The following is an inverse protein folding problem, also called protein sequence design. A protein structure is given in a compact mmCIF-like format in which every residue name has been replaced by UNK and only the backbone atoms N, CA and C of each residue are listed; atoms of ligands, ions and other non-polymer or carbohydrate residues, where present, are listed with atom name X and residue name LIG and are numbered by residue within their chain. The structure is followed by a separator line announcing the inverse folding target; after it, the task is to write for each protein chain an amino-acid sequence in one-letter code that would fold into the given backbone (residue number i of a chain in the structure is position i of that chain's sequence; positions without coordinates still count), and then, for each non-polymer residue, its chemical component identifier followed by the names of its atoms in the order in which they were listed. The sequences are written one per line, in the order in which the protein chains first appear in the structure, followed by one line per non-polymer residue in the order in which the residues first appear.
data_IF_202326185299
#
_entry.id   IF_202326185299
#
_cell.length_a   1.000
_cell.length_b   1.000
_cell.length_c   1.000
_cell.angle_alpha   90.00
_cell.angle_beta   90.00
_cell.angle_gamma   90.00
#
_symmetry.space_group_name_H-M   'P 1'
#
loop_
_entity.id
_entity.type
_entity.pdbx_description
1 polymer ?
#
# COMPACT_ATOMS: atom_id res chain seq x y z
N UNK A 1 -29.12 5.57 -25.54
CA UNK A 1 -27.45 5.52 -25.60
C UNK A 1 -27.14 4.67 -24.57
N UNK A 2 -26.13 3.52 -24.40
CA UNK A 2 -25.38 3.20 -23.54
C UNK A 2 -24.86 4.19 -22.75
N UNK A 3 -24.52 4.41 -21.35
CA UNK A 3 -23.48 5.20 -20.70
C UNK A 3 -22.28 4.39 -21.05
N UNK A 4 -21.56 4.88 -21.41
CA UNK A 4 -20.04 4.52 -21.50
C UNK A 4 -19.68 4.18 -20.41
N UNK A 5 -18.91 2.96 -19.80
CA UNK A 5 -17.85 2.55 -18.66
C UNK A 5 -17.59 3.88 -18.13
N UNK A 6 -17.84 4.32 -16.87
CA UNK A 6 -16.95 5.37 -16.25
C UNK A 6 -18.03 6.77 -16.62
N UNK A 7 -19.14 6.57 -16.56
CA UNK A 7 -19.81 8.20 -16.73
C UNK A 7 -20.87 7.82 -15.46
N UNK A 8 -20.63 7.20 -14.57
CA UNK A 8 -21.59 6.73 -13.50
C UNK A 8 -21.53 8.44 -12.91
N UNK A 9 -22.70 9.04 -12.52
CA UNK A 9 -22.52 10.05 -11.42
C UNK A 9 -22.10 9.57 -10.07
N UNK A 10 -21.02 10.72 -10.04
CA UNK A 10 -21.26 10.09 -8.39
C UNK A 10 -22.28 9.96 -7.33
N UNK A 11 -21.73 9.48 -6.37
CA UNK A 11 -23.02 9.37 -5.05
C UNK A 11 -23.41 10.15 -4.34
N UNK A 12 -24.61 10.84 -4.24
CA UNK A 12 -25.04 12.01 -2.92
C UNK A 12 -24.42 12.14 -1.98
N UNK A 13 -24.15 10.76 -1.48
CA UNK A 13 -23.10 11.06 -0.16
C UNK A 13 -21.54 11.69 -0.48
N UNK A 14 -20.70 11.40 -1.42
CA UNK A 14 -19.64 11.47 -1.97
C UNK A 14 -19.97 12.97 -2.13
N UNK A 15 -20.71 13.65 -3.25
CA UNK A 15 -20.84 15.28 -3.30
C UNK A 15 -21.33 15.95 -1.80
N UNK A 16 -21.93 15.75 -1.47
CA UNK A 16 -22.32 16.33 0.08
C UNK A 16 -21.52 16.09 1.01
N UNK A 17 -20.57 15.01 1.20
CA UNK A 17 -18.89 14.76 2.21
C UNK A 17 -18.32 16.11 1.70
N UNK A 18 -17.99 16.24 0.16
CA UNK A 18 -17.11 16.86 -0.40
C UNK A 18 -17.59 18.74 -0.08
N UNK A 19 -19.09 18.53 -0.32
CA UNK A 19 -19.38 19.98 -0.17
C UNK A 19 -19.07 20.38 1.11
N UNK A 20 -19.43 19.79 1.68
CA UNK A 20 -19.24 19.83 3.92
C UNK A 20 -18.07 20.44 4.23
N UNK A 21 -17.06 19.82 3.76
CA UNK A 21 -15.01 19.36 4.06
C UNK A 21 -14.98 21.36 3.18
N UNK A 22 -15.37 21.55 2.34
CA UNK A 22 -14.51 22.38 1.75
C UNK A 22 -15.89 24.00 2.42
N UNK A 23 -16.75 23.51 2.93
CA UNK A 23 -17.81 24.85 3.60
C UNK A 23 -17.85 24.21 5.18
N UNK A 24 -16.50 23.75 5.75
CA UNK A 24 -16.98 23.04 7.51
C UNK A 24 -17.61 24.05 8.19
N UNK A 25 -17.01 25.49 7.99
CA UNK A 25 -17.80 26.93 9.08
C UNK A 25 -18.84 27.08 8.60
N UNK A 26 -19.46 26.60 7.86
CA UNK A 26 -20.83 26.94 7.03
C UNK A 26 -22.20 26.11 7.27
N UNK A 27 -21.60 25.08 7.30
CA UNK A 27 -22.20 23.18 7.49
C UNK A 27 -22.54 23.17 8.88
N UNK A 28 -20.88 23.01 9.20
CA UNK A 28 -21.65 21.64 10.95
C UNK A 28 -20.15 22.41 11.69
N UNK A 29 -19.39 23.37 11.45
CA UNK A 29 -18.55 23.89 12.31
C UNK A 29 -18.49 25.27 12.74
N UNK A 30 -18.34 25.75 13.92
CA UNK A 30 -17.77 27.38 13.97
C UNK A 30 -16.70 27.37 14.63
N UNK A 31 -15.48 28.49 14.61
CA UNK A 31 -14.77 28.98 15.78
C UNK A 31 -15.26 29.31 16.71
N UNK A 32 -14.37 28.62 18.03
CA UNK A 32 -14.42 28.39 19.66
C UNK A 32 -13.79 29.33 19.94
N UNK A 33 -13.20 29.72 21.16
CA UNK A 33 -12.32 30.39 22.00
C UNK A 33 -10.27 29.84 21.24
N UNK A 34 -9.94 30.70 21.58
CA UNK A 34 -8.79 30.66 20.70
C UNK A 34 -8.45 30.50 19.38
N UNK A 35 -9.36 30.58 17.97
CA UNK A 35 -9.61 30.40 16.71
C UNK A 35 -9.47 28.93 16.47
N UNK A 36 -10.09 28.01 17.72
CA UNK A 36 -9.93 26.61 17.64
C UNK A 36 -11.21 26.46 16.41
N UNK A 37 -11.17 25.08 15.63
CA UNK A 37 -12.45 24.45 14.89
C UNK A 37 -13.26 23.68 16.46
N UNK A 38 -14.31 24.14 16.17
CA UNK A 38 -15.27 23.46 17.04
C UNK A 38 -16.54 22.83 16.03
N UNK A 39 -17.02 21.33 16.46
CA UNK A 39 -18.31 20.86 16.40
C UNK A 39 -19.42 22.03 16.62
N UNK A 40 -20.56 21.77 16.30
CA UNK A 40 -21.78 22.48 16.57
C UNK A 40 -22.24 21.95 17.32
N UNK A 41 -22.77 22.25 18.38
CA UNK A 41 -23.22 21.49 19.69
C UNK A 41 -24.78 20.35 19.02
N UNK A 42 -25.29 20.76 18.30
CA UNK A 42 -26.60 20.73 17.41
C UNK A 42 -26.51 19.07 16.51
N UNK A 43 -24.72 18.98 16.44
CA UNK A 43 -24.57 17.77 15.04
C UNK A 43 -23.98 16.78 16.06
N UNK A 44 -24.51 15.60 15.68
CA UNK A 44 -24.05 14.38 16.06
C UNK A 44 -23.56 13.68 14.59
N UNK A 45 -22.33 12.79 14.61
CA UNK A 45 -21.69 12.43 13.52
C UNK A 45 -22.16 10.80 13.59
N UNK A 46 -22.50 9.45 12.86
CA UNK A 46 -22.48 8.49 13.35
C UNK A 46 -21.24 7.99 12.74
N UNK A 47 -20.89 6.63 12.70
CA UNK A 47 -19.60 5.93 12.21
C UNK A 47 -19.72 5.88 10.50
N UNK A 48 -20.33 5.84 10.07
CA UNK A 48 -20.68 6.01 8.50
C UNK A 48 -20.38 7.66 8.11
N UNK A 49 -20.46 8.25 8.71
CA UNK A 49 -20.29 9.69 7.93
C UNK A 49 -19.04 10.21 8.80
N UNK A 50 -18.44 9.83 10.10
CA UNK A 50 -17.25 10.48 9.97
C UNK A 50 -16.00 9.67 9.22
N UNK A 51 -16.18 8.64 8.94
CA UNK A 51 -15.38 7.65 8.45
C UNK A 51 -15.17 8.04 7.22
N UNK A 52 -16.15 8.17 6.69
CA UNK A 52 -15.87 8.85 5.05
C UNK A 52 -15.41 10.55 5.05
N UNK A 53 -15.78 10.95 5.95
CA UNK A 53 -15.38 12.51 6.41
C UNK A 53 -13.71 12.55 6.53
N UNK A 54 -13.27 11.74 7.19
CA UNK A 54 -11.38 11.38 7.71
C UNK A 54 -11.35 11.28 5.95
N UNK A 55 -11.76 10.07 5.83
CA UNK A 55 -10.71 9.33 4.50
C UNK A 55 -11.07 10.52 3.52
N UNK A 56 -12.20 10.95 2.93
CA UNK A 56 -12.56 12.20 1.93
C UNK A 56 -11.73 13.26 1.85
N UNK A 57 -11.59 13.76 3.50
CA UNK A 57 -10.56 15.04 3.70
C UNK A 57 -9.06 14.65 3.62
N UNK A 58 -8.77 13.44 3.79
CA UNK A 58 -7.06 13.28 3.55
C UNK A 58 -6.89 13.28 1.57
N UNK A 59 -8.35 11.73 0.85
CA UNK A 59 -7.88 12.21 -0.15
C UNK A 59 -8.23 13.87 -0.93
N UNK A 60 -8.84 14.70 -0.50
CA UNK A 60 -9.03 16.01 -0.86
C UNK A 60 -7.59 16.57 -0.88
N UNK A 61 -6.88 16.62 0.22
CA UNK A 61 -5.67 16.70 0.57
C UNK A 61 -4.65 16.63 -0.10
N UNK A 62 -4.35 15.30 -0.77
CA UNK A 62 -3.54 14.95 -1.51
C UNK A 62 -4.02 15.33 -2.95
N UNK A 63 -5.21 15.15 -3.32
CA UNK A 63 -5.18 15.05 -4.88
C UNK A 63 -5.89 16.64 -5.18
N UNK A 64 -6.36 17.19 -4.67
CA UNK A 64 -6.93 18.48 -4.88
C UNK A 64 -6.52 19.49 -4.34
N UNK A 65 -5.53 20.24 -5.43
CA UNK A 65 -4.25 21.62 -4.66
C UNK A 65 -5.22 23.16 -4.69
N UNK A 66 -6.30 22.73 -4.62
CA UNK A 66 -7.08 23.94 -4.46
C UNK A 66 -7.57 23.91 -3.08
N UNK A 67 -7.91 22.71 -2.65
CA UNK A 67 -8.02 22.29 -1.09
C UNK A 67 -7.14 23.14 0.11
N UNK A 68 -7.38 23.75 0.65
CA UNK A 68 -6.59 23.86 2.08
C UNK A 68 -7.34 23.16 3.10
N UNK A 69 -6.10 22.40 3.98
CA UNK A 69 -5.97 22.10 5.20
C UNK A 69 -6.63 22.91 6.25
N UNK A 70 -7.49 22.42 6.92
CA UNK A 70 -7.30 23.09 8.33
C UNK A 70 -7.41 22.74 9.30
N UNK A 71 -6.54 23.15 10.08
CA UNK A 71 -5.64 23.26 11.86
C UNK A 71 -6.79 22.59 12.21
N UNK A 72 -6.43 21.65 12.98
CA UNK A 72 -7.73 20.92 14.34
C UNK A 72 -8.63 20.58 13.49
N UNK A 73 -8.65 19.98 12.85
CA UNK A 73 -9.49 19.37 11.76
C UNK A 73 -9.81 17.60 12.63
N UNK A 74 -8.66 17.37 13.08
CA UNK A 74 -8.88 15.81 14.08
C UNK A 74 -9.67 16.11 15.62
N UNK A 75 -9.17 17.23 15.86
CA UNK A 75 -10.26 17.58 17.40
C UNK A 75 -11.49 17.70 17.52
N UNK A 76 -11.92 17.89 16.03
CA UNK A 76 -13.99 17.22 15.81
C UNK A 76 -14.30 16.29 16.81
N UNK A 77 -13.25 15.11 16.46
CA UNK A 77 -13.32 13.62 16.76
C UNK A 77 -12.78 13.27 17.84
N UNK A 78 -12.81 14.55 19.13
CA UNK A 78 -12.12 14.19 20.26
C UNK A 78 -12.99 13.72 20.98
N UNK A 79 -14.62 13.73 21.09
CA UNK A 79 -15.66 13.67 21.64
C UNK A 79 -16.29 12.68 21.33
N UNK A 80 -16.62 11.48 21.77
CA UNK A 80 -16.97 9.96 21.75
C UNK A 80 -18.24 10.29 21.86
N UNK A 81 -19.41 10.60 22.25
CA UNK A 81 -20.67 11.15 22.86
C UNK A 81 -21.29 11.76 20.99
N UNK A 82 -20.26 12.56 20.43
CA UNK A 82 -20.63 13.59 19.42
C UNK A 82 -20.31 13.10 17.70
N UNK A 83 -19.09 12.43 18.09
CA UNK A 83 -18.79 11.51 16.86
C UNK A 83 -18.23 10.24 17.30
N UNK A 84 -18.20 9.26 16.15
CA UNK A 84 -17.53 7.88 16.59
C UNK A 84 -17.16 7.86 15.38
N UNK A 85 -15.55 7.85 15.29
CA UNK A 85 -14.31 6.90 14.22
C UNK A 85 -14.39 5.23 14.49
N UNK A 86 -14.64 4.63 13.73
CA UNK A 86 -14.16 3.37 13.54
C UNK A 86 -13.34 2.72 12.68
N UNK A 87 -13.18 3.74 11.46
CA UNK A 87 -12.25 3.38 10.78
C UNK A 87 -11.42 4.56 9.94
N UNK A 88 -10.02 4.84 10.13
CA UNK A 88 -9.28 5.88 9.58
C UNK A 88 -7.80 5.15 8.91
N UNK A 89 -8.02 6.10 7.86
CA UNK A 89 -6.89 6.03 6.85
C UNK A 89 -6.04 7.32 6.50
N UNK A 90 -4.89 7.24 6.83
CA UNK A 90 -3.95 8.32 6.93
C UNK A 90 -2.56 7.92 6.09
N UNK A 91 -2.51 9.03 5.28
CA UNK A 91 -1.52 8.77 4.50
C UNK A 91 -0.33 10.28 4.59
N UNK A 92 1.09 10.08 4.31
CA UNK A 92 2.07 10.67 3.96
C UNK A 92 2.31 11.86 5.31
N UNK A 93 3.23 12.70 5.65
CA UNK A 93 3.85 13.62 6.68
C UNK A 93 2.45 14.74 6.76
N UNK A 94 1.47 14.48 6.47
CA UNK A 94 0.05 15.47 6.93
C UNK A 94 -0.17 15.42 8.31
N UNK A 95 -0.20 14.24 8.97
CA UNK A 95 -0.51 13.79 10.24
C UNK A 95 0.92 13.86 11.46
N UNK A 96 0.45 14.44 12.39
CA UNK A 96 1.00 14.48 13.18
C UNK A 96 0.85 13.63 14.49
N UNK A 97 1.74 13.71 15.70
CA UNK A 97 0.69 13.18 16.72
C UNK A 97 -0.11 13.39 17.44
N UNK A 98 -0.39 14.82 17.73
CA UNK A 98 -1.49 15.57 17.88
C UNK A 98 -2.79 15.41 17.30
N UNK A 99 -2.63 14.98 16.14
CA UNK A 99 -3.75 14.22 15.48
C UNK A 99 -4.33 12.61 15.64
N UNK A 100 -3.51 12.07 16.25
CA UNK A 100 -3.90 10.39 16.19
C UNK A 100 -3.92 10.44 18.13
N UNK A 101 -3.27 11.40 18.46
CA UNK A 101 -4.03 11.97 20.56
C UNK A 101 -4.81 12.39 20.44
N UNK A 102 -5.56 13.60 19.38
CA UNK A 102 -7.29 13.94 19.27
C UNK A 102 -8.41 12.45 19.07
N UNK A 103 -7.89 11.47 18.33
CA UNK A 103 -8.81 10.70 18.31
C UNK A 103 -8.40 9.30 19.21
N UNK A 104 -7.72 9.91 20.09
CA UNK A 104 -7.20 8.07 21.20
C UNK A 104 -8.57 7.78 21.82
N UNK A 105 -9.87 8.75 22.24
CA UNK A 105 -10.43 8.55 22.69
C UNK A 105 -11.87 7.58 22.11
N UNK A 106 -11.34 7.23 20.36
CA UNK A 106 -12.26 6.70 19.95
C UNK A 106 -12.43 5.21 19.85
N UNK A 107 -13.30 4.52 19.82
CA UNK A 107 -13.07 2.43 20.08
C UNK A 107 -12.97 2.51 18.34
N UNK A 108 -11.52 2.82 18.20
CA UNK A 108 -10.70 2.19 16.53
C UNK A 108 -11.20 0.61 16.14
N UNK A 109 -11.43 0.35 15.02
CA UNK A 109 -11.36 -0.76 14.30
C UNK A 109 -10.12 -1.04 13.68
N UNK A 110 -10.38 -0.33 12.46
CA UNK A 110 -9.19 -0.25 11.73
C UNK A 110 -8.32 1.19 11.84
N UNK A 111 -7.25 0.84 11.85
CA UNK A 111 -6.10 2.15 11.56
C UNK A 111 -5.04 1.78 10.95
N UNK A 112 -4.94 3.06 9.25
CA UNK A 112 -4.18 2.59 8.41
C UNK A 112 -3.02 3.70 8.23
N UNK A 113 -2.28 3.49 8.50
CA UNK A 113 -0.95 5.03 8.60
C UNK A 113 -0.20 4.62 7.61
N UNK A 114 -0.10 5.45 6.46
CA UNK A 114 1.30 4.71 5.60
C UNK A 114 2.03 6.25 5.04
N UNK A 115 3.36 6.00 5.36
CA UNK A 115 4.12 6.70 5.09
C UNK A 115 4.27 8.02 6.03
N UNK A 116 4.07 7.79 7.22
CA UNK A 116 3.71 8.95 8.06
C UNK A 116 4.91 9.21 8.96
N UNK A 117 5.58 9.86 8.43
CA UNK A 117 7.13 10.20 9.03
C UNK A 117 7.01 11.24 10.08
N UNK A 118 5.75 11.86 10.24
CA UNK A 118 5.64 13.09 10.92
C UNK A 118 5.62 12.37 12.58
N UNK A 119 5.23 11.08 12.70
CA UNK A 119 4.69 10.29 13.90
C UNK A 119 5.97 10.14 14.63
N UNK A 120 5.63 10.08 15.83
CA UNK A 120 6.76 9.96 16.88
C UNK A 120 6.16 8.57 18.02
N UNK A 121 7.29 7.92 18.75
CA UNK A 121 6.98 7.17 20.01
C UNK A 121 5.79 7.94 20.79
N UNK A 122 5.37 8.71 20.65
CA UNK A 122 4.34 9.71 21.41
C UNK A 122 3.10 8.90 20.85
N UNK A 123 3.03 8.68 19.56
CA UNK A 123 1.49 8.15 18.66
C UNK A 123 1.86 6.74 19.15
N UNK A 124 2.85 5.82 19.24
CA UNK A 124 2.68 4.39 19.64
C UNK A 124 2.19 4.19 21.48
N UNK A 125 2.09 5.37 21.77
CA UNK A 125 1.27 5.54 23.17
C UNK A 125 0.01 5.68 23.07
N UNK A 126 -0.93 6.66 22.32
CA UNK A 126 -1.84 6.99 21.74
C UNK A 126 -2.38 5.53 21.27
N UNK A 127 -1.68 4.54 20.42
CA UNK A 127 -1.88 3.65 19.79
C UNK A 127 -2.23 2.51 20.83
N UNK A 128 -1.87 2.67 22.15
CA UNK A 128 -2.00 1.95 23.14
C UNK A 128 -3.73 1.76 23.74
N UNK A 129 -3.81 3.19 23.76
CA UNK A 129 -5.66 3.48 23.61
C UNK A 129 -7.06 2.11 23.19
N UNK A 130 -5.96 1.62 21.72
CA UNK A 130 -7.12 1.18 20.71
C UNK A 130 -6.52 -0.37 21.16
N UNK A 131 -5.72 -0.49 22.00
CA UNK A 131 -5.57 -2.00 22.25
C UNK A 131 -6.65 -3.34 22.12
N UNK A 132 -8.25 -2.79 22.47
CA UNK A 132 -8.97 -3.38 23.16
C UNK A 132 -10.10 -3.63 22.07
N UNK A 133 -9.85 -2.96 21.14
CA UNK A 133 -11.03 -2.68 19.45
C UNK A 133 -10.10 -3.11 18.44
N UNK A 134 -9.13 -2.52 18.37
CA UNK A 134 -8.69 -2.89 16.92
C UNK A 134 -8.31 -4.27 16.30
N UNK A 135 -8.79 -4.08 15.02
CA UNK A 135 -8.58 -5.42 14.39
C UNK A 135 -7.65 -5.54 13.02
N UNK A 136 -8.12 -4.06 12.62
CA UNK A 136 -6.65 -3.66 11.86
C UNK A 136 -5.89 -2.58 11.67
N UNK A 137 -4.45 -3.30 11.61
CA UNK A 137 -3.40 -2.14 12.16
C UNK A 137 -2.29 -1.99 11.09
N UNK A 138 -1.96 -0.92 9.69
CA UNK A 138 -1.40 -0.68 9.35
C UNK A 138 -0.06 0.60 9.75
N UNK A 139 1.32 0.30 9.75
CA UNK A 139 2.30 1.18 10.07
C UNK A 139 3.50 1.05 8.99
N UNK A 140 2.41 0.89 7.97
CA UNK A 140 3.78 0.49 6.46
C UNK A 140 4.39 2.20 6.40
N UNK A 141 5.86 2.27 6.51
CA UNK A 141 6.78 3.00 5.74
C UNK A 141 6.24 4.42 6.87
N UNK A 142 6.06 4.20 8.00
CA UNK A 142 6.29 4.79 9.02
C UNK A 142 7.72 4.71 9.88
N UNK A 143 8.60 5.34 9.53
CA UNK A 143 9.91 4.74 10.33
C UNK A 143 10.26 5.88 11.46
N UNK A 144 9.49 6.77 11.57
CA UNK A 144 10.15 7.49 13.13
C UNK A 144 9.20 7.73 14.02
N UNK A 145 7.65 6.84 13.55
CA UNK A 145 7.15 6.07 14.65
C UNK A 145 7.61 5.36 16.11
N UNK A 146 8.83 4.61 15.95
CA UNK A 146 9.54 4.17 16.92
C UNK A 146 10.50 4.82 17.22
N UNK A 147 10.67 6.29 17.01
CA UNK A 147 11.97 6.78 18.12
C UNK A 147 10.98 8.26 18.93
N UNK A 148 11.92 8.67 19.90
CA UNK A 148 11.30 9.33 20.79
C UNK A 148 12.03 10.54 20.22
N UNK A 149 11.20 11.43 20.10
CA UNK A 149 11.05 13.04 19.24
C UNK A 149 12.22 13.74 20.42
N UNK A 150 13.13 13.99 20.14
CA UNK A 150 14.51 14.62 21.14
C UNK A 150 14.22 15.76 21.65
N UNK A 151 13.62 15.62 22.62
CA UNK A 151 14.11 16.88 23.79
C UNK A 151 14.77 15.65 25.02
N UNK A 152 15.80 16.88 24.90
CA UNK A 152 16.79 16.31 26.07
C UNK A 152 16.23 16.12 27.14
N UNK A 153 16.85 15.00 27.86
CA UNK A 153 15.99 15.08 29.46
C UNK A 153 16.89 16.34 30.43
N UNK A 154 16.48 17.62 30.25
CA UNK A 154 16.73 18.74 30.68
C UNK A 154 16.49 18.53 32.06
N UNK A 155 17.13 18.51 33.35
CA UNK A 155 16.86 18.87 34.03
C UNK A 155 16.18 20.54 34.35
N UNK A 156 14.68 20.58 35.44
CA UNK A 156 14.48 21.46 35.69
C UNK A 156 13.52 22.11 34.73
N UNK A 157 12.53 22.30 34.76
CA UNK A 157 11.37 23.34 36.02
C UNK A 157 9.66 22.96 35.01
N UNK A 158 8.69 22.58 35.74
CA UNK A 158 7.02 22.72 35.75
C UNK A 158 7.26 24.41 35.55
N UNK A 159 6.44 24.64 34.12
CA UNK A 159 5.64 26.09 34.12
C UNK A 159 6.48 26.51 32.93
N UNK A 160 6.16 26.84 32.18
CA UNK A 160 6.17 27.48 30.46
C UNK A 160 5.79 27.05 29.71
N UNK A 161 5.00 28.06 28.67
CA UNK A 161 4.17 27.80 27.04
C UNK A 161 5.16 27.46 26.27
N UNK A 162 4.77 26.59 25.13
CA UNK A 162 5.71 26.07 24.19
C UNK A 162 5.23 26.69 23.57
N UNK A 163 6.40 27.29 23.59
CA UNK A 163 6.71 28.07 21.72
C UNK A 163 7.09 27.58 20.84
N UNK A 164 6.41 27.36 20.03
CA UNK A 164 6.98 27.05 18.56
C UNK A 164 8.23 27.76 17.97
N UNK A 165 9.42 26.70 18.39
CA UNK A 165 10.53 27.38 17.08
C UNK A 165 10.92 26.07 16.56
N UNK A 166 11.01 26.32 15.17
CA UNK A 166 11.70 25.35 14.11
C UNK A 166 11.99 24.95 13.83
N UNK A 167 11.06 23.70 13.36
CA UNK A 167 11.61 22.40 12.73
C UNK A 167 12.83 22.22 12.34
N UNK A 168 13.91 22.10 12.74
CA UNK A 168 15.39 21.88 12.18
C UNK A 168 15.27 20.58 12.14
N UNK A 169 15.02 19.61 10.76
CA UNK A 169 15.40 18.49 10.61
C UNK A 169 16.24 17.71 11.47
N UNK A 170 16.29 17.10 12.63
CA UNK A 170 17.06 16.42 13.65
C UNK A 170 17.71 15.42 12.62
N UNK A 171 18.89 15.14 12.85
CA UNK A 171 19.60 14.22 12.25
C UNK A 171 18.88 12.89 12.96
N UNK A 172 18.53 11.95 11.93
CA UNK A 172 18.38 10.57 12.89
C UNK A 172 19.14 9.78 13.18
N UNK A 173 20.73 9.96 13.11
CA UNK A 173 21.41 9.87 13.60
C UNK A 173 21.82 10.15 15.68
N UNK A 174 20.68 11.19 16.31
CA UNK A 174 20.37 11.19 17.55
C UNK A 174 19.13 10.92 18.13
N UNK A 175 18.24 9.83 17.67
CA UNK A 175 16.60 9.70 18.09
C UNK A 175 17.08 8.53 19.09
N UNK A 176 16.69 8.38 20.11
CA UNK A 176 16.62 7.51 21.14
C UNK A 176 15.41 6.58 20.79
N UNK A 177 15.51 5.36 20.20
CA UNK A 177 14.70 4.28 20.07
C UNK A 177 13.38 3.98 21.08
N UNK A 178 12.56 3.65 21.17
CA UNK A 178 11.40 3.58 21.72
C UNK A 178 11.51 1.94 22.16
N UNK A 179 12.14 1.65 23.07
CA UNK A 179 12.28 -0.03 23.21
C UNK A 179 10.88 -0.98 24.26
N UNK A 180 10.23 0.10 24.80
CA UNK A 180 9.12 -0.10 26.21
C UNK A 180 7.58 -0.42 24.96
N UNK A 181 7.58 -0.48 23.95
CA UNK A 181 6.28 -0.57 22.95
C UNK A 181 6.63 -1.70 22.48
N UNK A 182 5.17 -2.46 23.10
CA UNK A 182 5.31 -4.14 22.11
C UNK A 182 3.56 -4.09 21.77
N UNK A 183 3.27 -5.09 21.05
CA UNK A 183 1.86 -5.21 20.79
C UNK A 183 0.93 -6.10 21.10
N UNK A 184 1.61 -6.53 22.81
CA UNK A 184 1.04 -7.26 24.16
C UNK A 184 -0.27 -6.48 24.37
N UNK A 185 -1.15 -7.44 24.15
CA UNK A 185 -2.68 -6.91 25.05
C UNK A 185 -3.88 -6.22 23.52
N UNK A 186 -2.97 -6.63 22.48
CA UNK A 186 -3.87 -6.63 21.05
C UNK A 186 -4.53 -7.80 20.65
N UNK A 187 -5.46 -8.05 21.78
CA UNK A 187 -5.87 -9.52 21.26
C UNK A 187 -6.97 -9.74 20.44
N UNK A 188 -7.25 -8.91 20.09
CA UNK A 188 -8.40 -8.85 19.19
C UNK A 188 -7.56 -8.12 16.89
N UNK A 189 -6.50 -8.31 17.47
CA UNK A 189 -5.77 -7.77 16.42
C UNK A 189 -5.32 -8.97 15.11
N UNK A 190 -6.17 -8.93 14.33
CA UNK A 190 -6.10 -9.86 12.99
C UNK A 190 -5.64 -10.14 11.85
N UNK A 191 -5.15 -8.57 11.38
CA UNK A 191 -4.17 -7.88 10.65
C UNK A 191 -3.20 -6.76 10.82
N UNK A 192 -2.07 -7.25 10.78
CA UNK A 192 -0.65 -6.26 11.21
C UNK A 192 -0.07 -5.96 9.89
N UNK A 193 0.31 -5.05 9.54
CA UNK A 193 1.35 -4.35 8.70
C UNK A 193 2.31 -3.39 9.37
N UNK A 194 3.75 -3.55 9.05
CA UNK A 194 4.83 -3.52 9.58
C UNK A 194 5.94 -3.26 8.77
N UNK A 195 5.34 -3.20 7.73
CA UNK A 195 6.59 -3.09 6.19
C UNK A 195 7.18 -1.93 6.00
N UNK A 196 8.66 -2.01 6.34
CA UNK A 196 9.15 -0.68 6.08
C UNK A 196 9.47 0.30 7.83
N UNK A 197 9.97 -1.13 8.38
CA UNK A 197 10.23 -1.16 9.86
C UNK A 197 11.42 -1.14 10.00
N UNK A 198 12.37 0.17 10.66
CA UNK A 198 13.35 0.23 11.26
C UNK A 198 14.49 -0.78 11.36
N UNK A 199 15.32 -0.66 10.73
CA UNK A 199 16.90 -1.88 11.58
C UNK A 199 17.06 -1.92 12.66
N UNK A 200 16.79 -0.67 13.39
CA UNK A 200 17.09 -1.48 14.58
C UNK A 200 15.45 -2.12 15.35
N UNK A 201 14.76 -2.04 15.26
CA UNK A 201 13.63 -2.74 16.29
C UNK A 201 13.58 -4.14 15.65
N UNK A 202 13.74 -4.67 16.78
CA UNK A 202 13.37 -6.05 16.53
C UNK A 202 11.83 -6.89 16.24
N UNK A 203 11.83 -7.37 15.58
CA UNK A 203 10.08 -8.06 15.67
C UNK A 203 10.04 -8.99 16.10
N UNK A 204 10.55 -9.76 16.52
CA UNK A 204 10.04 -10.64 17.44
C UNK A 204 10.04 -10.38 18.66
N UNK A 205 10.64 -9.15 19.44
CA UNK A 205 10.06 -8.28 20.88
C UNK A 205 8.78 -7.57 20.58
N UNK A 206 8.48 -6.73 19.29
CA UNK A 206 7.38 -6.06 19.08
C UNK A 206 6.10 -7.33 18.76
N UNK A 207 6.48 -8.27 18.07
CA UNK A 207 5.32 -8.55 18.16
C UNK A 207 4.26 -9.98 18.79
N UNK A 208 4.87 -10.09 20.31
CA UNK A 208 4.69 -11.17 21.36
C UNK A 208 3.71 -10.33 22.74
N UNK A 209 2.84 -10.81 23.07
CA UNK A 209 1.98 -11.88 21.92
C UNK A 209 0.84 -11.35 21.30
N UNK A 210 0.52 -11.74 20.18
CA UNK A 210 -0.68 -11.64 19.15
C UNK A 210 -1.64 -13.04 19.04
N UNK A 211 -2.08 -13.09 19.76
CA UNK A 211 -2.84 -13.85 19.40
C UNK A 211 -3.80 -14.31 18.42
N UNK A 212 -4.49 -13.45 18.10
CA UNK A 212 -6.10 -13.06 17.00
C UNK A 212 -5.45 -12.98 15.54
N UNK A 213 -3.90 -13.15 15.40
CA UNK A 213 -3.14 -12.73 14.44
C UNK A 213 -3.40 -13.35 13.01
N UNK A 214 -3.97 -13.30 12.03
CA UNK A 214 -3.93 -13.75 10.56
C UNK A 214 -3.75 -13.51 9.61
N UNK A 215 -2.90 -12.38 9.52
CA UNK A 215 -2.72 -11.40 8.13
C UNK A 215 -1.25 -10.99 8.68
N UNK A 216 -0.02 -10.87 8.26
CA UNK A 216 1.36 -10.50 9.09
C UNK A 216 2.55 -10.13 7.51
N UNK A 217 2.50 -8.59 7.39
CA UNK A 217 3.09 -7.73 6.27
C UNK A 217 4.24 -7.36 7.09
N UNK A 218 5.63 -8.04 6.45
CA UNK A 218 6.79 -7.88 7.23
C UNK A 218 7.89 -7.24 5.93
N UNK A 219 7.12 -6.85 5.39
CA UNK A 219 7.83 -6.19 4.07
C UNK A 219 9.30 -4.87 4.07
N UNK A 220 9.85 -5.51 3.38
CA UNK A 220 11.19 -4.76 3.65
C UNK A 220 11.78 -4.63 5.18
N UNK A 221 11.55 -5.80 6.13
CA UNK A 221 11.99 -6.04 7.37
C UNK A 221 13.24 -7.41 7.29
N UNK A 222 14.34 -6.91 7.70
CA UNK A 222 15.39 -7.50 8.11
C UNK A 222 14.57 -8.86 9.26
N UNK A 223 14.55 -10.00 8.65
CA UNK A 223 14.62 -10.77 9.82
C UNK A 223 16.06 -12.11 9.89
N UNK A 224 16.48 -11.52 10.98
CA UNK A 224 17.91 -12.37 11.58
C UNK A 224 17.52 -13.90 12.11
N UNK A 225 16.32 -14.29 12.49
CA UNK A 225 15.84 -15.30 12.52
C UNK A 225 14.45 -15.52 12.33
N UNK A 226 13.92 -16.29 11.86
CA UNK A 226 12.34 -17.02 11.59
C UNK A 226 11.77 -17.25 12.44
N UNK A 227 12.26 -18.10 13.26
CA UNK A 227 11.46 -19.25 13.84
C UNK A 227 10.07 -18.30 15.00
N UNK A 228 10.19 -16.98 15.24
CA UNK A 228 9.13 -16.28 16.08
C UNK A 228 7.67 -17.06 15.39
N UNK A 229 7.67 -16.58 13.68
CA UNK A 229 6.52 -16.89 12.77
C UNK A 229 6.06 -18.25 13.45
N UNK A 230 6.23 -19.14 13.99
CA UNK A 230 5.49 -20.55 13.85
C UNK A 230 4.79 -20.32 14.84
N UNK A 231 4.50 -19.45 15.84
CA UNK A 231 3.94 -19.18 16.95
C UNK A 231 2.45 -19.04 16.37
N UNK A 232 2.07 -18.61 14.88
CA UNK A 232 0.57 -18.29 14.33
C UNK A 232 0.79 -19.90 13.23
N UNK A 233 1.73 -20.67 13.65
CA UNK A 233 1.40 -21.80 12.40
C UNK A 233 -0.07 -22.59 12.25
N UNK A 234 -1.24 -22.47 13.22
CA UNK A 234 -2.02 -23.18 12.93
C UNK A 234 -3.34 -21.83 12.88
N UNK A 235 -2.50 -20.75 12.19
CA UNK A 235 -4.03 -19.60 12.01
C UNK A 235 -3.24 -18.67 10.78
N UNK A 236 -2.47 -18.48 10.53
CA UNK A 236 -1.82 -17.50 9.77
C UNK A 236 -1.83 -17.87 8.32
N UNK A 237 -3.09 -16.80 7.87
CA UNK A 237 -3.73 -16.97 6.39
C UNK A 237 -3.10 -16.45 5.19
N UNK A 238 -2.47 -14.89 5.56
CA UNK A 238 -1.67 -14.29 4.84
C UNK A 238 -0.35 -13.73 5.50
N UNK A 239 0.95 -14.02 4.28
CA UNK A 239 2.15 -13.61 4.78
C UNK A 239 2.66 -12.85 3.59
N UNK A 240 3.35 -11.30 3.80
CA UNK A 240 3.91 -10.78 3.38
C UNK A 240 4.97 -10.49 3.51
N UNK A 241 6.24 -10.64 3.02
CA UNK A 241 7.66 -10.53 2.87
C UNK A 241 8.22 -10.12 2.07
N UNK A 242 7.56 -8.98 1.02
CA UNK A 242 8.25 -7.96 -0.03
C UNK A 242 9.70 -7.85 0.51
N UNK A 243 10.97 -7.98 -0.29
CA UNK A 243 12.27 -7.13 -0.08
C UNK A 243 12.69 -7.57 0.83
N UNK A 244 12.14 -9.17 1.81
CA UNK A 244 13.11 -9.95 2.63
C UNK A 244 14.01 -10.42 2.31
N UNK A 245 15.16 -10.70 2.59
CA UNK A 245 16.26 -11.60 2.41
C UNK A 245 15.97 -13.16 2.51
N UNK A 246 15.61 -13.81 1.77
CA UNK A 246 15.16 -15.52 2.01
C UNK A 246 16.63 -16.11 2.33
N UNK A 247 16.47 -17.29 2.86
CA UNK A 247 17.02 -17.92 3.61
C UNK A 247 16.35 -19.45 3.57
N UNK A 248 17.59 -20.35 3.45
CA UNK A 248 16.50 -22.01 3.87
C UNK A 248 16.13 -21.65 5.29
N UNK A 249 16.44 -21.29 6.05
CA UNK A 249 15.53 -21.18 7.30
C UNK A 249 14.50 -20.64 7.50
N UNK A 250 14.59 -19.50 6.90
CA UNK A 250 12.99 -18.81 6.76
C UNK A 250 12.19 -19.92 5.51
N UNK A 251 12.42 -20.31 4.72
CA UNK A 251 11.76 -21.32 3.57
C UNK A 251 11.19 -22.13 4.20
N UNK A 252 11.88 -22.52 4.86
CA UNK A 252 11.37 -23.81 5.75
C UNK A 252 10.47 -23.25 7.12
N UNK A 253 10.54 -22.19 7.51
CA UNK A 253 9.16 -21.46 8.81
C UNK A 253 8.43 -21.71 7.79
N UNK A 254 8.45 -20.97 6.90
CA UNK A 254 7.25 -20.40 6.28
C UNK A 254 6.72 -22.09 5.75
N UNK A 255 7.17 -22.66 4.80
CA UNK A 255 6.30 -23.58 4.80
C UNK A 255 5.69 -24.84 5.88
N UNK A 256 6.05 -24.65 7.01
CA UNK A 256 5.22 -25.24 8.22
C UNK A 256 4.23 -24.67 8.33
N UNK A 257 3.77 -23.21 8.19
CA UNK A 257 2.50 -22.46 7.99
C UNK A 257 1.07 -23.29 6.87
N UNK A 258 1.15 -24.02 7.56
CA UNK A 258 -0.26 -25.20 6.65
C UNK A 258 -1.34 -25.03 6.93
N UNK A 259 -1.59 -23.54 7.79
CA UNK A 259 -3.23 -22.48 6.72
C UNK A 259 -2.78 -21.56 6.21
N UNK A 260 -1.71 -21.00 5.51
CA UNK A 260 -1.22 -20.32 4.78
C UNK A 260 -1.86 -20.02 3.43
N UNK A 261 -2.74 -18.69 2.96
CA UNK A 261 -3.52 -19.00 1.76
C UNK A 261 -3.12 -18.14 0.75
N UNK A 262 -2.19 -17.09 1.27
CA UNK A 262 -1.72 -15.98 0.87
C UNK A 262 0.08 -15.75 1.30
N UNK A 263 0.79 -16.23 0.32
CA UNK A 263 2.28 -16.05 0.43
C UNK A 263 3.03 -14.87 -0.59
N UNK A 264 3.18 -14.11 -0.28
CA UNK A 264 4.12 -13.33 -0.85
C UNK A 264 5.41 -12.98 -0.38
N UNK A 265 6.74 -13.48 -1.44
CA UNK A 265 8.02 -13.29 -1.50
C UNK A 265 8.66 -12.87 -2.02
N UNK A 266 7.59 -11.77 -3.08
CA UNK A 266 8.53 -11.33 -4.14
C UNK A 266 9.85 -10.11 -3.68
N UNK A 267 10.04 -9.75 -4.97
CA UNK A 267 11.48 -8.89 -4.20
C UNK A 267 11.51 -7.78 -5.80
N UNK A 268 12.56 -6.73 -5.24
CA UNK A 268 12.47 -5.54 -6.39
C UNK A 268 13.96 -5.39 -6.80
N UNK A 269 15.12 -6.01 -6.27
CA UNK A 269 16.21 -5.99 -6.55
C UNK A 269 16.57 -7.31 -6.10
N UNK A 270 17.84 -7.72 -7.55
CA UNK A 270 18.20 -9.47 -7.87
C UNK A 270 18.99 -9.26 -6.62
N UNK A 271 18.67 -10.97 -5.31
CA UNK A 271 19.29 -11.40 -4.14
C UNK A 271 20.57 -12.09 -4.93
N UNK A 272 21.41 -12.44 -4.31
CA UNK A 272 22.10 -13.78 -4.01
C UNK A 272 21.37 -15.13 -3.84
N UNK A 273 20.37 -15.14 -3.02
CA UNK A 273 19.35 -15.65 -3.27
C UNK A 273 18.65 -16.36 -4.99
N UNK A 274 18.88 -17.96 -4.97
CA UNK A 274 18.39 -18.23 -6.39
C UNK A 274 17.15 -19.39 -5.97
N UNK A 275 16.22 -18.95 -6.98
CA UNK A 275 14.73 -19.60 -6.83
C UNK A 275 15.25 -20.99 -7.16
N UNK A 276 14.94 -21.82 -6.39
CA UNK A 276 15.03 -24.02 -7.05
C UNK A 276 14.24 -24.37 -7.08
N UNK A 277 13.91 -25.61 -7.75
CA UNK A 277 12.84 -26.11 -8.42
C UNK A 277 12.34 -27.15 -6.28
N UNK A 278 14.02 -27.51 -5.99
CA UNK A 278 13.62 -27.79 -4.72
C UNK A 278 12.65 -26.67 -3.40
N UNK A 279 13.32 -25.68 -3.74
CA UNK A 279 12.29 -24.50 -2.63
C UNK A 279 10.94 -24.14 -3.39
N UNK A 280 9.97 -23.77 -4.41
CA UNK A 280 9.25 -23.96 -4.97
C UNK A 280 8.31 -25.37 -4.68
N UNK A 281 8.91 -26.55 -5.16
CA UNK A 281 8.13 -27.84 -4.61
C UNK A 281 7.87 -28.00 -3.22
N UNK A 282 8.94 -27.85 -2.01
CA UNK A 282 8.55 -27.18 -0.67
C UNK A 282 7.35 -26.58 -0.43
N UNK A 283 7.47 -25.24 -1.41
CA UNK A 283 6.24 -24.39 -0.68
C UNK A 283 5.01 -24.93 -1.15
N UNK A 284 5.10 -25.50 -2.46
CA UNK A 284 3.93 -26.04 -2.70
C UNK A 284 3.69 -27.39 -1.99
N UNK A 285 4.14 -28.54 -2.02
CA UNK A 285 4.27 -29.79 -0.80
C UNK A 285 3.27 -29.23 0.48
N UNK A 286 4.13 -28.07 1.34
CA UNK A 286 4.58 -27.89 2.48
C UNK A 286 2.82 -26.61 2.53
N UNK A 287 2.07 -25.73 1.58
CA UNK A 287 1.22 -24.90 1.48
C UNK A 287 -0.02 -25.52 0.83
N UNK A 288 -0.33 -26.58 1.42
CA UNK A 288 -1.87 -27.06 0.53
C UNK A 288 -2.93 -26.32 0.34
N UNK A 289 -3.18 -25.08 1.03
CA UNK A 289 -4.25 -24.34 1.11
C UNK A 289 -4.01 -22.91 0.22
N UNK A 290 -2.74 -22.98 -0.41
CA UNK A 290 -2.12 -22.09 -0.96
C UNK A 290 -3.26 -21.42 -2.03
N UNK A 291 -3.65 -20.17 -1.89
CA UNK A 291 -4.51 -19.54 -3.32
C UNK A 291 -4.30 -18.44 -4.04
N UNK A 292 -2.70 -17.74 -3.75
CA UNK A 292 -2.15 -16.79 -4.10
C UNK A 292 -0.13 -16.96 -3.63
N UNK A 293 0.25 -16.92 -4.65
CA UNK A 293 1.69 -17.13 -4.78
C UNK A 293 2.71 -15.40 -5.56
N UNK A 294 3.51 -15.02 -4.97
CA UNK A 294 3.80 -14.06 -5.41
C UNK A 294 5.48 -14.08 -5.32
N UNK A 295 6.18 -14.36 -6.11
CA UNK A 295 7.94 -14.80 -6.70
C UNK A 295 8.54 -13.67 -7.48
N UNK A 296 7.86 -12.80 -7.83
CA UNK A 296 8.38 -11.70 -8.43
C UNK A 296 9.58 -11.20 -8.10
N UNK A 297 10.39 -10.98 -9.39
CA UNK A 297 11.75 -10.48 -9.21
C UNK A 297 12.94 -11.25 -8.61
N UNK A 298 12.58 -12.67 -8.18
CA UNK A 298 13.44 -13.72 -8.17
C UNK A 298 14.40 -14.18 -9.42
N UNK A 299 15.74 -14.29 -9.12
CA UNK A 299 16.16 -15.24 -10.52
C UNK A 299 15.94 -16.57 -10.38
N UNK A 300 15.59 -17.21 -11.22
CA UNK A 300 15.21 -18.66 -11.36
C UNK A 300 16.34 -19.52 -11.81
N UNK A 301 16.74 -20.33 -11.10
CA UNK A 301 17.29 -21.74 -11.48
C UNK A 301 16.67 -22.38 -12.94
N UNK A 302 17.48 -23.10 -14.08
CA UNK A 302 17.22 -23.42 -15.23
C UNK A 302 15.81 -24.76 -14.93
N UNK A 303 16.24 -25.15 -14.26
CA UNK A 303 16.01 -26.73 -13.73
C UNK A 303 14.27 -26.35 -13.34
N UNK A 304 13.24 -25.37 -13.06
CA UNK A 304 11.92 -25.13 -12.68
C UNK A 304 10.79 -25.30 -14.24
N UNK A 305 11.52 -25.27 -15.40
CA UNK A 305 10.13 -25.16 -16.45
C UNK A 305 10.58 -26.85 -17.23
N UNK A 306 9.37 -26.76 -17.60
CA UNK A 306 9.36 -28.34 -18.50
C UNK A 306 10.64 -27.60 -19.79
N UNK A 307 11.16 -28.66 -20.61
CA UNK A 307 11.96 -28.64 -21.68
C UNK A 307 11.05 -28.00 -23.09
N UNK A 308 11.79 -27.03 -23.67
CA UNK A 308 11.08 -26.63 -24.63
C UNK A 308 10.22 -27.34 -25.80
N UNK A 309 10.93 -28.45 -26.25
CA UNK A 309 10.29 -29.70 -26.62
C UNK A 309 9.51 -30.52 -26.18
N UNK A 310 8.71 -30.53 -24.95
CA UNK A 310 7.49 -30.86 -24.25
C UNK A 310 6.33 -29.58 -24.58
N UNK A 311 6.67 -28.32 -24.75
CA UNK A 311 6.26 -27.20 -24.15
C UNK A 311 5.40 -27.08 -25.38
N UNK A 312 5.21 -27.37 -26.52
CA UNK A 312 5.11 -26.72 -28.02
C UNK A 312 3.61 -26.89 -28.51
N UNK A 313 2.81 -27.71 -27.79
CA UNK A 313 1.48 -28.18 -28.48
C UNK A 313 -0.02 -27.96 -27.28
N UNK A 314 -0.33 -26.94 -27.66
CA UNK A 314 -1.75 -26.13 -26.91
C UNK A 314 -2.19 -25.27 -26.37
N UNK A 315 -2.98 -24.77 -26.74
CA UNK A 315 -3.73 -23.80 -25.90
C UNK A 315 -3.31 -23.66 -24.07
N UNK A 316 -3.20 -22.19 -24.07
CA UNK A 316 -2.83 -22.15 -22.77
C UNK A 316 -3.95 -23.14 -21.87
N UNK A 317 -3.73 -23.27 -20.64
CA UNK A 317 -4.08 -24.10 -19.78
C UNK A 317 -3.60 -23.73 -18.23
N UNK A 318 -4.63 -23.86 -17.65
CA UNK A 318 -4.76 -23.24 -15.83
C UNK A 318 -4.58 -24.43 -15.18
N UNK A 319 -4.95 -25.81 -15.67
CA UNK A 319 -4.88 -27.35 -15.46
C UNK A 319 -3.29 -27.36 -14.56
N UNK A 320 -2.90 -27.64 -13.28
CA UNK A 320 -1.81 -27.58 -12.89
C UNK A 320 -1.31 -28.68 -13.25
N UNK A 321 -1.98 -30.37 -13.50
CA UNK A 321 -0.75 -31.16 -13.92
C UNK A 321 -0.29 -31.06 -15.61
N UNK A 322 -0.88 -30.07 -16.30
CA UNK A 322 -0.17 -29.92 -17.51
C UNK A 322 0.83 -28.21 -17.36
N UNK A 323 0.93 -27.88 -16.66
CA UNK A 323 1.94 -26.23 -15.99
C UNK A 323 3.34 -27.13 -16.48
N UNK A 324 3.63 -25.83 -17.46
CA UNK A 324 5.18 -25.94 -17.67
C UNK A 324 6.05 -25.85 -16.80
N UNK A 325 5.48 -25.30 -15.47
CA UNK A 325 6.16 -24.85 -14.50
C UNK A 325 6.86 -26.34 -13.42
N UNK A 326 7.28 -26.87 -13.40
CA UNK A 326 7.06 -28.72 -12.43
C UNK A 326 6.84 -28.67 -11.49
N UNK A 327 7.59 -27.59 -10.65
CA UNK A 327 6.53 -27.59 -9.10
C UNK A 327 5.12 -27.09 -8.89
N UNK A 328 4.54 -26.80 -10.09
CA UNK A 328 3.20 -25.92 -9.81
C UNK A 328 2.16 -27.32 -10.35
N UNK A 329 3.09 -28.59 -10.74
CA UNK A 329 2.10 -29.55 -11.40
C UNK A 329 1.65 -30.09 -10.13
N UNK A 330 2.18 -30.00 -8.78
CA UNK A 330 1.40 -30.73 -7.69
C UNK A 330 0.30 -29.55 -7.24
N UNK A 331 0.63 -28.44 -7.72
CA UNK A 331 -0.90 -27.87 -7.02
C UNK A 331 -2.20 -28.70 -7.09
N UNK A 332 -2.71 -28.66 -6.18
CA UNK A 332 -4.29 -29.40 -6.20
C UNK A 332 -5.44 -28.33 -6.87
N UNK A 333 -4.85 -27.53 -7.31
CA UNK A 333 -6.20 -26.37 -7.56
C UNK A 333 -5.92 -25.56 -8.38
N UNK A 334 -5.50 -24.46 -9.44
CA UNK A 334 -4.94 -23.30 -9.97
C UNK A 334 -5.00 -22.12 -8.66
N UNK A 335 -4.57 -21.49 -8.94
CA UNK A 335 -3.95 -20.06 -7.90
C UNK A 335 -4.92 -19.37 -8.54
N UNK A 336 -5.18 -18.48 -7.38
CA UNK A 336 -6.15 -17.42 -8.05
C UNK A 336 -5.38 -16.20 -8.44
N UNK A 337 -4.19 -16.13 -7.98
CA UNK A 337 -3.19 -15.29 -8.28
C UNK A 337 -1.48 -15.65 -8.20
N UNK A 338 -0.87 -15.51 -8.95
CA UNK A 338 0.45 -16.20 -9.27
C UNK A 338 0.95 -14.76 -9.78
N UNK A 339 2.02 -14.13 -8.83
CA UNK A 339 3.15 -13.26 -9.34
C UNK A 339 4.40 -14.08 -9.61
N UNK A 340 4.75 -13.24 -10.98
CA UNK A 340 6.03 -13.97 -12.01
C UNK A 340 6.43 -12.57 -12.68
N UNK A 341 6.18 -11.91 -11.94
CA UNK A 341 6.86 -10.42 -12.92
C UNK A 341 8.09 -10.26 -12.91
N UNK A 342 9.14 -10.26 -13.75
CA UNK A 342 10.29 -10.13 -13.86
C UNK A 342 10.88 -11.65 -13.27
N UNK A 343 10.24 -12.27 -13.86
CA UNK A 343 10.63 -14.12 -13.51
C UNK A 343 10.76 -14.39 -15.21
N UNK A 344 11.80 -15.18 -15.54
CA UNK A 344 12.07 -15.96 -16.59
C UNK A 344 10.42 -16.97 -16.81
N UNK A 345 9.99 -17.51 -16.05
CA UNK A 345 9.18 -18.40 -15.71
C UNK A 345 7.62 -17.57 -16.39
N UNK A 346 7.43 -16.55 -16.12
CA UNK A 346 6.22 -15.88 -16.92
C UNK A 346 5.99 -15.88 -18.04
N UNK A 347 7.05 -16.03 -19.13
CA UNK A 347 7.37 -16.51 -20.66
C UNK A 347 6.71 -17.90 -20.74
N UNK A 348 6.55 -19.16 -19.73
CA UNK A 348 6.00 -20.14 -20.42
C UNK A 348 4.50 -20.26 -20.83
N UNK A 349 3.95 -21.43 -21.23
CA UNK A 349 2.68 -21.45 -21.75
C UNK A 349 1.69 -21.84 -20.91
N UNK A 350 1.93 -22.50 -20.09
CA UNK A 350 0.97 -23.23 -19.08
C UNK A 350 1.49 -22.92 -17.74
N UNK A 351 0.63 -21.72 -17.32
CA UNK A 351 0.42 -21.33 -16.04
C UNK A 351 -0.79 -21.51 -15.35
N UNK A 352 -0.92 -22.08 -13.92
CA UNK A 352 -1.62 -22.71 -13.42
C UNK A 352 -2.52 -21.94 -12.57
N UNK A 353 -2.90 -20.47 -12.83
CA UNK A 353 -3.22 -19.30 -11.90
C UNK A 353 -4.54 -18.64 -13.36
N UNK A 354 -5.32 -18.37 -12.56
CA UNK A 354 -6.20 -17.11 -12.90
C UNK A 354 -5.63 -15.90 -13.46
N UNK A 355 -5.07 -15.53 -12.22
CA UNK A 355 -4.44 -13.97 -12.56
C UNK A 355 -3.03 -14.08 -12.50
N UNK A 356 -2.19 -13.61 -13.42
CA UNK A 356 -0.83 -13.41 -13.63
C UNK A 356 -0.28 -12.53 -13.68
N UNK A 357 0.99 -12.00 -12.58
CA UNK A 357 1.05 -10.95 -13.29
C UNK A 357 2.66 -11.37 -14.18
N UNK A 358 3.21 -10.68 -14.68
CA UNK A 358 4.13 -10.77 -15.94
C UNK A 358 5.03 -9.71 -17.00
N UNK A 359 5.81 -10.17 -17.76
CA UNK A 359 6.01 -9.71 -19.40
C UNK A 359 6.32 -9.73 -20.12
N UNK A 360 5.26 -11.07 -20.17
CA UNK A 360 5.20 -11.39 -21.45
C UNK A 360 3.70 -11.16 -22.96
N UNK A 361 2.82 -10.46 -22.01
CA UNK A 361 2.17 -9.65 -22.60
C UNK A 361 1.20 -8.68 -21.94
N UNK A 362 0.32 -7.89 -22.73
CA UNK A 362 -0.45 -6.58 -22.21
C UNK A 362 -0.98 -7.48 -20.91
N UNK A 363 -1.95 -8.16 -20.61
CA UNK A 363 -2.48 -8.63 -19.77
C UNK A 363 -1.91 -8.93 -18.48
N UNK A 364 -0.74 -9.88 -18.53
CA UNK A 364 0.69 -9.68 -17.13
C UNK A 364 0.94 -8.38 -16.85
N UNK A 365 0.97 -7.41 -17.69
CA UNK A 365 1.75 -5.99 -17.13
C UNK A 365 0.59 -5.28 -16.69
N UNK A 366 -0.46 -5.43 -16.87
CA UNK A 366 -1.49 -4.70 -16.51
C UNK A 366 -1.85 -5.39 -14.82
N UNK A 367 -2.09 -6.60 -14.76
CA UNK A 367 -2.33 -6.90 -13.84
C UNK A 367 -1.14 -7.02 -12.73
N UNK A 368 0.27 -6.84 -13.13
CA UNK A 368 1.22 -6.41 -12.23
C UNK A 368 0.96 -4.87 -11.77
N UNK A 369 0.79 -3.97 -12.93
CA UNK A 369 0.50 -2.79 -12.14
C UNK A 369 -0.68 -2.53 -11.22
N UNK A 370 -2.15 -3.18 -11.40
CA UNK A 370 -2.61 -3.56 -10.53
C UNK A 370 -2.19 -3.84 -9.45
N UNK A 371 -1.80 -5.04 -9.28
CA UNK A 371 -0.87 -5.78 -8.01
C UNK A 371 -0.05 -4.59 -7.34
N UNK A 372 0.75 -4.22 -7.91
CA UNK A 372 2.00 -3.64 -7.09
C UNK A 372 1.77 -2.23 -6.64
N UNK A 373 1.01 -1.49 -7.26
CA UNK A 373 0.37 0.23 -7.48
C UNK A 373 0.33 0.48 -5.88
N UNK A 374 0.03 -0.12 -4.91
CA UNK A 374 -0.14 0.77 -3.70
C UNK A 374 0.95 0.19 -2.55
N UNK A 375 1.59 -0.12 -2.75
CA UNK A 375 2.59 -0.61 -1.46
C UNK A 375 4.37 -1.01 -2.44
N UNK A 376 4.43 -1.16 -3.84
CA UNK A 376 5.27 -1.22 -4.21
C UNK A 376 5.90 -0.28 -5.66
N UNK A 377 6.11 0.75 -4.99
CA UNK A 377 6.49 1.94 -6.71
C UNK A 377 6.97 1.82 -7.24
N UNK A 378 8.31 0.78 -6.74
CA UNK A 378 9.34 0.22 -7.91
C UNK A 378 8.98 -0.66 -9.10
N UNK A 379 8.36 -1.61 -8.56
CA UNK A 379 7.53 -2.42 -9.45
C UNK A 379 6.31 -1.83 -10.18
N UNK A 380 5.85 -1.33 -9.90
CA UNK A 380 4.20 -0.47 -10.24
C UNK A 380 5.05 0.42 -11.86
N UNK A 381 5.88 1.22 -10.97
CA UNK A 381 6.65 2.12 -12.11
C UNK A 381 7.66 0.92 -13.08
N UNK A 382 7.99 -0.14 -13.09
CA UNK A 382 8.99 -0.83 -14.12
C UNK A 382 8.02 -1.68 -14.95
N UNK A 383 6.65 -1.99 -14.53
CA UNK A 383 5.16 -2.40 -15.21
C UNK A 383 4.82 -0.75 -15.77
N UNK A 384 4.56 0.14 -15.42
CA UNK A 384 3.91 1.42 -16.24
C UNK A 384 5.01 1.42 -17.73
N UNK A 385 5.95 1.32 -17.62
CA UNK A 385 7.14 1.56 -18.30
C UNK A 385 6.74 0.42 -19.81
N UNK A 386 6.98 -0.86 -19.29
CA UNK A 386 6.59 -1.72 -20.11
C UNK A 386 4.96 -1.56 -21.25
N UNK A 387 4.59 -0.83 -20.65
CA UNK A 387 3.08 -0.84 -20.54
C UNK A 387 2.93 0.77 -21.81
N UNK A 388 4.17 1.66 -21.53
CA UNK A 388 4.39 2.69 -22.04
C UNK A 388 5.17 2.26 -23.43
N UNK A 389 5.81 1.11 -23.62
CA UNK A 389 6.52 0.48 -24.67
C UNK A 389 5.52 -0.29 -25.14
N UNK A 390 4.56 -0.72 -24.70
CA UNK A 390 3.34 -1.58 -25.65
C UNK A 390 2.68 -0.98 -26.24
N UNK A 391 2.39 0.27 -25.58
CA UNK A 391 1.22 1.35 -26.07
C UNK A 391 1.60 2.74 -26.98
N UNK A 392 3.24 3.02 -27.50
CA UNK A 392 3.89 3.35 -28.05
C UNK A 392 4.39 3.04 -29.66
N UNK A 393 4.62 1.31 -29.32
CA UNK A 393 4.94 0.33 -30.62
C UNK A 393 3.47 -0.22 -31.03
N UNK A 394 2.79 -1.11 -30.28
CA UNK A 394 1.27 -1.37 -30.16
C UNK A 394 -0.26 -1.02 -30.05
N UNK A 395 -1.31 -1.76 -30.74
CA UNK A 395 -2.14 -1.19 -30.43
C UNK A 395 -2.50 -1.99 -28.90
N UNK A 396 -2.59 -1.14 -27.67
CA UNK A 396 -3.38 -1.50 -26.48
C UNK A 396 -4.76 -2.10 -26.35
N UNK A 397 -5.15 -3.18 -26.30
CA UNK A 397 -6.54 -3.80 -26.33
C UNK A 397 -7.19 -3.35 -25.19
N UNK A 398 -6.82 -3.86 -23.90
CA UNK A 398 -7.59 -3.13 -23.01
C UNK A 398 -7.33 -1.53 -22.61
N UNK A 399 -7.66 -0.66 -23.36
CA UNK A 399 -7.13 0.95 -23.18
C UNK A 399 -7.75 1.36 -22.21
N UNK A 400 -9.54 0.71 -21.95
CA UNK A 400 -10.26 1.55 -20.42
C UNK A 400 -9.09 0.78 -18.85
N UNK A 401 -8.89 0.38 -19.04
CA UNK A 401 -8.13 -0.53 -17.82
C UNK A 401 -7.16 -0.15 -17.68
N UNK A 402 -6.05 -0.04 -18.76
CA UNK A 402 -5.05 0.68 -18.69
C UNK A 402 -4.80 2.11 -18.48
N UNK A 403 -5.79 2.91 -18.98
CA UNK A 403 -6.18 4.22 -18.59
C UNK A 403 -6.14 4.56 -16.76
N UNK A 404 -7.36 3.90 -16.37
CA UNK A 404 -7.78 3.81 -15.12
C UNK A 404 -6.52 3.02 -14.02
N UNK A 405 -5.57 2.22 -14.21
CA UNK A 405 -5.00 1.49 -13.77
C UNK A 405 -3.20 2.76 -13.18
N UNK A 406 -2.98 3.56 -14.87
CA UNK A 406 -1.89 4.36 -14.72
C UNK A 406 -2.50 5.79 -13.73
N UNK A 407 -4.10 5.61 -14.08
CA UNK A 407 -4.33 7.34 -13.00
C UNK A 407 -4.13 6.91 -11.68
N UNK A 408 -4.58 5.54 -11.28
CA UNK A 408 -4.82 5.02 -10.21
C UNK A 408 -3.17 5.26 -9.44
N UNK A 409 -1.97 4.72 -10.24
CA UNK A 409 -1.05 4.72 -9.87
C UNK A 409 -0.11 5.97 -9.94
N UNK A 410 -0.39 6.94 -10.61
CA UNK A 410 -0.09 8.38 -10.55
C UNK A 410 -0.72 9.17 -9.31
N UNK A 411 -1.71 9.04 -8.78
CA UNK A 411 -2.37 9.23 -7.56
C UNK A 411 -1.85 8.48 -6.52
N UNK A 412 -1.68 7.74 -6.32
CA UNK A 412 -1.31 6.72 -5.09
C UNK A 412 0.64 6.97 -4.84
N UNK A 413 1.08 7.39 -6.06
CA UNK A 413 2.21 8.36 -5.70
C UNK A 413 2.83 9.40 -6.21
N UNK A 414 2.22 10.04 -6.00
CA UNK A 414 2.19 11.86 -6.23
C UNK A 414 3.81 12.42 -5.92
N UNK A 415 4.11 11.53 -5.09
CA UNK A 415 5.81 12.14 -4.75
C UNK A 415 6.96 11.55 -4.94
N UNK A 416 6.43 10.12 -6.02
CA UNK A 416 7.43 9.80 -6.37
C UNK A 416 7.46 10.09 -7.97
N UNK A 417 8.95 10.45 -8.19
CA UNK A 417 9.47 11.36 -9.24
C UNK A 417 9.20 10.34 -10.76
N UNK A 418 9.60 8.88 -10.72
CA UNK A 418 9.49 8.06 -11.52
C UNK A 418 8.46 7.07 -12.01
N UNK A 419 7.26 7.37 -11.07
CA UNK A 419 6.00 6.82 -11.25
C UNK A 419 5.28 7.79 -12.03
N UNK A 420 5.82 9.45 -11.52
CA UNK A 420 4.85 10.71 -12.22
C UNK A 420 5.41 10.94 -13.61
N UNK A 421 6.81 10.76 -14.18
CA UNK A 421 7.32 10.67 -15.52
C UNK A 421 7.20 9.65 -16.42
N UNK A 422 7.31 8.47 -15.61
CA UNK A 422 6.82 7.27 -16.83
C UNK A 422 5.56 6.92 -17.08
N UNK A 423 4.41 7.26 -15.88
CA UNK A 423 2.91 7.38 -16.38
C UNK A 423 1.98 8.33 -16.85
N UNK A 424 3.06 9.75 -16.52
CA UNK A 424 2.36 11.04 -17.36
C UNK A 424 2.83 10.89 -19.14
N UNK A 425 3.73 9.91 -19.35
CA UNK A 425 4.34 9.61 -20.83
C UNK A 425 3.64 8.86 -21.30
N UNK A 426 2.93 7.56 -20.25
CA UNK A 426 1.94 6.04 -20.80
C UNK A 426 0.54 7.12 -21.16
N UNK A 427 0.22 7.79 -20.40
CA UNK A 427 -1.18 8.68 -20.83
C UNK A 427 -0.95 9.22 -22.03
N UNK A 428 -0.14 10.16 -22.39
CA UNK A 428 -0.02 10.99 -23.75
C UNK A 428 -0.18 9.50 -24.96
N UNK A 429 0.43 8.27 -25.04
CA UNK A 429 -0.09 7.31 -26.02
C UNK A 429 -1.31 6.89 -25.92
N UNK A 430 -1.66 6.74 -24.29
CA UNK A 430 -3.14 5.73 -24.16
C UNK A 430 -4.23 6.73 -24.53
N UNK A 431 -3.85 8.56 -24.71
CA UNK A 431 -4.37 9.50 -25.07
C UNK A 431 -4.74 9.71 -26.67
N UNK A 432 -4.43 9.61 -27.39
CA UNK A 432 -3.83 9.30 -28.61
C UNK A 432 -5.30 9.46 -29.65
N UNK A 433 -5.35 10.25 -30.08
CA UNK A 433 -6.22 11.15 -31.32
C UNK A 433 -7.52 9.67 -31.65
N UNK A 434 -6.95 8.49 -31.66
CA UNK A 434 -7.30 7.33 -32.11
C UNK A 434 -8.25 6.07 -30.83
N UNK A 435 -7.94 6.64 -30.06
CA UNK A 435 -8.78 6.42 -28.72
C UNK A 435 -8.98 7.08 -28.18
N UNK A 436 -10.41 8.35 -29.25
CA UNK A 436 -11.03 9.95 -28.13
C UNK A 436 -12.26 8.62 -28.53
N UNK A 437 -12.89 8.41 -28.96
CA UNK A 437 -13.98 7.86 -28.98
C UNK A 437 -14.57 6.84 -27.93
N UNK A 438 -13.34 5.93 -27.60
CA UNK A 438 -13.47 5.39 -26.10
C UNK A 438 -13.57 6.02 -24.78
N UNK A 439 -13.30 7.43 -24.60
CA UNK A 439 -12.95 8.33 -23.28
C UNK A 439 -14.02 8.86 -23.22
N UNK A 440 -14.47 8.56 -22.15
CA UNK A 440 -15.74 9.42 -21.30
C UNK A 440 -14.85 10.92 -21.50
N UNK A 441 -15.92 12.05 -21.03
CA UNK A 441 -15.36 13.45 -20.38
C UNK A 441 -14.76 13.28 -18.94
N UNK A 442 -15.08 12.29 -18.02
CA UNK A 442 -15.00 12.59 -17.06
C UNK A 442 -13.38 11.53 -16.88
N UNK A 443 -13.49 11.04 -17.69
CA UNK A 443 -11.61 10.39 -17.65
C UNK A 443 -10.92 11.29 -18.52
N UNK A 444 -11.14 11.87 -19.45
CA UNK A 444 -10.34 12.90 -19.66
C UNK A 444 -9.84 14.37 -18.77
N UNK A 445 -10.86 14.27 -17.80
CA UNK A 445 -10.61 15.45 -17.18
C UNK A 445 -9.89 14.67 -16.08
N UNK A 446 -9.82 13.32 -15.47
CA UNK A 446 -8.97 12.57 -14.66
C UNK A 446 -7.80 12.95 -14.72
N UNK A 447 -7.55 12.08 -16.38
CA UNK A 447 -5.95 12.28 -16.80
C UNK A 447 -5.52 13.96 -16.72
N UNK A 448 -6.22 14.82 -17.50
CA UNK A 448 -5.79 16.46 -16.97
C UNK A 448 -5.37 16.61 -16.11
N UNK A 449 -6.17 16.13 -14.84
CA UNK A 449 -5.82 16.60 -13.37
C UNK A 449 -4.35 15.76 -13.11
N UNK A 450 -4.39 14.90 -13.25
CA UNK A 450 -3.49 14.04 -12.98
C UNK A 450 -2.17 14.34 -13.30
N UNK A 451 -1.69 14.40 -14.64
CA UNK A 451 -0.59 15.36 -15.38
C UNK A 451 -0.60 16.54 -14.97
N UNK A 452 -1.55 17.46 -14.50
CA UNK A 452 -0.86 18.87 -14.12
C UNK A 452 -0.53 19.12 -12.47
N UNK A 453 -1.37 18.09 -12.09
CA UNK A 453 -0.88 17.94 -10.53
C UNK A 453 0.98 17.02 -10.44
N UNK A 454 1.14 16.55 -11.37
CA UNK A 454 2.03 16.03 -11.81
C UNK A 454 3.53 17.18 -12.01
N UNK A 455 3.07 17.53 -13.01
CA UNK A 455 3.63 18.80 -13.46
C UNK A 455 4.09 20.42 -12.48
N UNK A 456 2.76 20.23 -11.37
CA UNK A 456 2.90 21.34 -10.47
C UNK A 456 3.96 21.15 -9.84
N UNK A 457 4.31 19.81 -9.09
CA UNK A 457 5.29 19.03 -8.50
C UNK A 457 6.67 19.03 -8.78
N UNK A 458 6.73 18.52 -10.12
CA UNK A 458 7.74 18.63 -10.95
C UNK A 458 8.26 19.14 -11.86
N UNK A 459 8.17 20.63 -12.03
CA UNK A 459 8.46 21.30 -13.15
C UNK A 459 9.50 21.81 -14.04
N UNK A 460 10.50 20.66 -13.18
CA UNK A 460 11.89 20.79 -13.67
C UNK A 460 12.18 19.88 -14.75
N UNK A 461 11.27 18.84 -14.90
CA UNK A 461 11.68 17.79 -15.44
C UNK A 461 10.51 17.46 -16.68
N UNK A 462 9.46 18.07 -16.63
CA UNK A 462 8.12 18.14 -17.88
C UNK A 462 8.79 19.09 -18.94
N UNK A 463 9.72 19.96 -18.73
CA UNK A 463 10.70 21.22 -19.68
C UNK A 463 11.47 20.25 -20.50
N UNK A 464 11.93 18.89 -20.62
CA UNK A 464 12.83 18.82 -21.26
C UNK A 464 11.88 17.56 -22.33
N UNK A 465 11.06 17.37 -22.14
CA UNK A 465 10.36 15.62 -22.88
C UNK A 465 9.82 16.90 -24.43
N UNK A 466 9.51 18.08 -24.13
CA UNK A 466 8.82 19.03 -25.07
C UNK A 466 9.56 19.44 -25.90
N UNK A 467 11.32 19.68 -25.22
CA UNK A 467 12.29 20.64 -26.29
C UNK A 467 13.46 19.12 -26.95
N UNK A 468 13.05 18.60 -27.39
CA UNK A 468 13.66 18.07 -28.86
C UNK A 468 13.52 18.27 -30.06
N UNK A 469 14.30 19.25 -30.82
CA UNK A 469 14.42 19.98 -31.96
C UNK A 469 14.79 18.28 -32.93
N UNK A 470 14.16 18.31 -33.86
CA UNK A 470 14.53 17.55 -35.25
C UNK A 470 15.83 18.26 -35.47
#
# INVERSE_FOLDING_TARGET
MAAKAGDNPDSLMALSTAFCLRNLRRTMCYLGDGNKLCLRSDVFLPSEICDKLVNTYMELVHSDSSFEPQDGFFQLFSDPRSTRLTRVQLREDLVWDRDLEAIGKQDLIELHLTYCNSLSARSLKTLASFRQTLVSLSLFGCSHIFYRKGGAPLAYNEDGEEEEEEEQQWPASRQALDTDFSFQGFNRLRLLNLGGLPEEVDPEALLKPLPALTSLDLSGVQLPRAAFLAQWKERLASLVLYNVDLSEELVNTVVELGHLRHLDISRERTSKFKMTRKILTAIVQGLVNLVSLDISGHIMLDNCTVPHLEEAMGRPSIEPCKSSIYPFQELKRPLQFLGLYNTTLCNVTHIPAYKVTGSKNEDQVLNAIEAYTEFRPELAHRAINQLFDIARIQHCSQLLRALQLVIAALKCHKYEKSVQVTGSAALFYLTNTEYRSDQSMRLRRQVIQVVLNGMEQYQEVTVKSSLSPE
#
